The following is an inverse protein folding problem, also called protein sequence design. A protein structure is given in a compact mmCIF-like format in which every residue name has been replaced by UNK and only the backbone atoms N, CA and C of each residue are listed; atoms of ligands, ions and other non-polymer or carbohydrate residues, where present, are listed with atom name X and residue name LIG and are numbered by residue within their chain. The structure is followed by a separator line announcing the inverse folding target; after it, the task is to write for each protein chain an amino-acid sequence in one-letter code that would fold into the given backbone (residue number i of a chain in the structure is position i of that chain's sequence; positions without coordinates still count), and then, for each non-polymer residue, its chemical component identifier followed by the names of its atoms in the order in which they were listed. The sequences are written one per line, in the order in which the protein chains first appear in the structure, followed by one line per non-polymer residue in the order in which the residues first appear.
data_IF_227698941325
#
_entry.id   IF_227698941325
#
_cell.length_a   1.000
_cell.length_b   1.000
_cell.length_c   1.000
_cell.angle_alpha   90.00
_cell.angle_beta   90.00
_cell.angle_gamma   90.00
#
_symmetry.space_group_name_H-M   'P 1'
#
loop_
_entity.id
_entity.type
_entity.pdbx_description
1 polymer ?
#
# COMPACT_ATOMS: atom_id res chain seq x y z
N UNK A 1 1.83 18.25 -12.48
CA UNK A 1 1.62 17.01 -11.29
C UNK A 1 0.05 16.76 -10.84
N UNK A 2 -0.42 16.06 -10.76
CA UNK A 2 -2.06 16.12 -10.10
C UNK A 2 -1.62 15.92 -8.53
N UNK A 3 -2.41 16.56 -7.49
CA UNK A 3 -2.43 16.23 -6.40
C UNK A 3 -3.94 16.82 -5.54
N UNK A 4 -4.53 15.17 -4.68
CA UNK A 4 -5.72 15.44 -4.56
C UNK A 4 -5.85 15.04 -2.59
N UNK A 5 -6.69 15.57 -2.16
CA UNK A 5 -6.64 15.41 -1.08
C UNK A 5 -7.17 14.04 -0.58
N UNK A 6 -6.92 13.14 0.42
CA UNK A 6 -7.96 12.42 0.71
C UNK A 6 -8.03 12.51 2.01
N UNK A 7 -9.40 11.70 2.55
CA UNK A 7 -10.10 11.55 3.94
C UNK A 7 -9.52 11.25 4.99
N UNK A 8 -9.27 11.63 5.96
CA UNK A 8 -8.61 11.14 7.52
C UNK A 8 -8.59 9.82 7.61
N UNK A 9 -7.28 8.81 8.10
CA UNK A 9 -6.98 7.68 8.00
C UNK A 9 -7.71 7.79 9.28
N UNK A 10 -8.02 6.47 9.15
CA UNK A 10 -8.65 5.46 10.01
C UNK A 10 -8.10 4.01 10.28
N UNK A 11 -7.38 3.83 11.40
CA UNK A 11 -6.87 2.74 11.75
C UNK A 11 -8.03 1.59 12.13
N UNK A 12 -8.83 1.08 11.57
CA UNK A 12 -9.42 -0.09 11.77
C UNK A 12 -9.48 -1.02 12.58
N UNK A 13 -8.02 -1.69 12.82
CA UNK A 13 -7.47 -2.97 13.32
C UNK A 13 -6.07 -3.16 13.14
N UNK A 14 -5.50 -4.25 14.05
CA UNK A 14 -4.32 -4.68 13.95
C UNK A 14 -3.64 -6.00 14.42
N UNK A 15 -3.90 -6.73 12.99
CA UNK A 15 -3.57 -8.22 12.83
C UNK A 15 -2.92 -8.78 13.68
N UNK A 16 -2.85 -9.27 14.63
CA UNK A 16 -1.57 -10.07 15.80
C UNK A 16 -2.03 -11.48 16.00
N UNK A 17 -3.18 -12.02 14.92
CA UNK A 17 -3.35 -13.72 15.32
C UNK A 17 -1.95 -14.53 14.04
N UNK A 18 -1.36 -15.34 15.05
CA UNK A 18 -0.38 -15.75 14.12
C UNK A 18 -1.01 -16.74 13.00
N UNK A 19 -2.26 -16.90 12.86
CA UNK A 19 -3.18 -17.92 11.92
C UNK A 19 -3.23 -16.82 10.77
N UNK A 20 -3.30 -15.75 11.15
CA UNK A 20 -3.92 -14.79 10.28
C UNK A 20 -2.93 -14.21 9.45
N UNK A 21 -1.83 -14.07 10.00
CA UNK A 21 -0.65 -13.41 9.09
C UNK A 21 0.14 -14.64 8.64
N UNK A 22 0.32 -16.33 8.93
CA UNK A 22 0.12 -17.10 8.11
C UNK A 22 -0.70 -17.09 6.94
N UNK A 23 -2.21 -16.96 7.00
CA UNK A 23 -2.75 -17.22 5.86
C UNK A 23 -2.54 -15.75 4.96
N UNK A 24 -2.27 -14.70 5.67
CA UNK A 24 -1.78 -13.41 4.48
C UNK A 24 -0.27 -14.17 3.73
N UNK A 25 0.26 -14.57 4.73
CA UNK A 25 1.36 -14.82 3.86
C UNK A 25 1.80 -16.09 2.49
N UNK A 26 0.81 -16.87 3.10
CA UNK A 26 0.29 -18.44 2.22
C UNK A 26 -0.38 -17.41 0.87
N UNK A 27 -1.33 -16.67 0.91
CA UNK A 27 -2.30 -15.72 -0.48
C UNK A 27 -1.22 -15.24 -1.16
N UNK A 28 0.00 -14.77 -0.61
CA UNK A 28 0.61 -14.01 -1.03
C UNK A 28 1.76 -14.85 -1.31
N UNK A 29 1.97 -16.10 -1.30
CA UNK A 29 3.20 -17.18 -1.56
C UNK A 29 4.41 -17.34 -1.57
N UNK A 30 4.24 -16.43 0.15
CA UNK A 30 5.62 -16.35 0.80
C UNK A 30 5.71 -17.33 1.98
N UNK A 31 6.76 -17.13 2.82
CA UNK A 31 6.76 -17.80 3.63
C UNK A 31 6.64 -16.78 5.06
N UNK A 32 5.72 -16.95 6.06
CA UNK A 32 5.39 -16.29 7.15
C UNK A 32 6.49 -15.28 7.72
N UNK A 33 7.30 -15.64 7.97
CA UNK A 33 9.08 -14.80 8.55
C UNK A 33 9.19 -13.71 7.85
N UNK A 34 8.68 -13.77 6.72
CA UNK A 34 9.02 -12.11 5.75
C UNK A 34 8.02 -11.46 5.90
N UNK A 35 6.88 -11.40 6.69
CA UNK A 35 5.91 -10.31 7.50
C UNK A 35 6.36 -10.73 8.82
N UNK A 36 6.17 -11.72 9.42
CA UNK A 36 6.21 -11.70 11.02
C UNK A 36 7.49 -11.39 11.40
N UNK A 37 8.85 -11.49 10.92
CA UNK A 37 9.85 -10.92 11.66
C UNK A 37 10.74 -9.44 10.92
N UNK A 38 9.21 -8.80 10.13
CA UNK A 38 8.95 -6.95 10.23
C UNK A 38 8.86 -6.50 12.04
N UNK A 39 9.30 -5.51 12.07
CA UNK A 39 9.35 -4.90 13.27
C UNK A 39 7.94 -4.17 13.51
N UNK A 40 7.14 -3.88 12.19
CA UNK A 40 5.81 -3.35 11.70
C UNK A 40 4.63 -4.28 11.55
N UNK A 41 3.41 -3.76 12.17
CA UNK A 41 1.94 -4.78 12.61
C UNK A 41 1.82 -4.55 11.21
N UNK A 42 0.69 -6.04 10.78
CA UNK A 42 -0.11 -5.84 9.65
C UNK A 42 -1.37 -5.36 10.29
N UNK A 43 -1.96 -4.41 9.25
CA UNK A 43 -2.91 -3.44 9.76
C UNK A 43 -3.78 -3.40 8.70
N UNK A 44 -5.31 -3.44 9.72
CA UNK A 44 -6.32 -2.32 8.54
C UNK A 44 -6.40 -0.94 8.69
N UNK A 45 -6.21 -0.29 7.57
CA UNK A 45 -6.44 0.98 7.15
C UNK A 45 -7.17 1.29 6.30
N UNK A 46 -7.69 2.62 6.38
CA UNK A 46 -8.71 3.06 5.20
C UNK A 46 -8.59 5.09 5.03
N UNK A 47 -8.38 5.68 4.23
CA UNK A 47 -8.30 6.83 4.07
C UNK A 47 -9.53 7.45 3.12
N UNK A 48 -11.03 6.18 3.02
CA UNK A 48 -11.83 5.78 2.41
C UNK A 48 -12.56 4.39 1.96
N UNK A 49 -11.20 3.90 1.86
CA UNK A 49 -11.45 2.62 1.21
C UNK A 49 -10.37 1.81 2.28
N UNK A 50 -10.91 0.80 3.41
CA UNK A 50 -9.97 0.52 4.15
C UNK A 50 -8.77 -0.99 2.84
N UNK A 51 -7.79 -1.15 3.30
CA UNK A 51 -6.80 -1.82 2.80
C UNK A 51 -5.87 -2.59 3.71
N UNK A 52 -6.04 -3.65 3.78
CA UNK A 52 -4.72 -4.40 4.95
C UNK A 52 -3.01 -4.14 4.34
N UNK A 53 -2.53 -3.31 5.03
CA UNK A 53 -1.09 -2.82 4.79
C UNK A 53 -0.23 -3.98 5.46
N UNK A 54 0.51 -4.80 4.89
CA UNK A 54 1.80 -5.76 5.28
C UNK A 54 2.59 -5.21 4.92
N UNK A 55 3.48 -5.39 6.06
CA UNK A 55 5.13 -4.97 5.65
C UNK A 55 5.86 -6.49 5.65
N UNK A 56 6.27 -6.40 4.44
CA UNK A 56 7.64 -7.90 3.97
C UNK A 56 8.70 -6.98 3.98
N UNK A 57 9.89 -8.16 4.34
CA UNK A 57 11.30 -7.98 4.85
C UNK A 57 11.91 -7.31 3.29
N UNK A 58 11.70 -7.64 2.25
CA UNK A 58 12.44 -7.45 1.00
C UNK A 58 11.86 -7.39 -0.09
N UNK A 59 12.44 -6.26 -1.21
CA UNK A 59 12.49 -6.50 -2.21
C UNK A 59 12.04 -7.86 -2.89
N UNK A 60 13.68 -8.79 -2.29
CA UNK A 60 13.64 -10.29 -2.87
C UNK A 60 12.11 -10.73 -2.59
N UNK A 61 11.18 -10.51 -1.37
CA UNK A 61 10.03 -11.37 -1.01
C UNK A 61 8.80 -11.17 -1.98
N UNK A 62 9.31 -9.27 -2.11
CA UNK A 62 8.12 -8.80 -3.66
C UNK A 62 7.80 -9.29 -4.78
N UNK A 63 9.27 -9.55 -4.88
CA UNK A 63 9.42 -9.74 -6.27
C UNK A 63 9.11 -11.47 -6.59
N UNK A 64 9.28 -12.12 -5.79
CA UNK A 64 9.08 -13.50 -5.56
C UNK A 64 7.34 -14.12 -5.41
N UNK A 65 6.60 -13.49 -4.99
CA UNK A 65 5.65 -13.81 -4.38
C UNK A 65 4.53 -14.74 -5.75
N UNK A 66 3.97 -15.73 -4.95
CA UNK A 66 3.32 -16.31 -6.21
C UNK A 66 1.56 -16.23 -5.52
N UNK A 67 0.67 -15.30 -6.29
CA UNK A 67 -0.33 -14.99 -5.29
C UNK A 67 -1.20 -15.34 -5.83
N UNK A 68 -1.92 -16.38 -4.59
CA UNK A 68 -3.30 -16.65 -4.91
C UNK A 68 -4.76 -15.84 -4.74
N UNK A 69 -4.88 -15.52 -6.26
CA UNK A 69 -5.90 -14.40 -6.20
C UNK A 69 -7.45 -14.59 -5.60
N UNK A 70 -7.62 -16.27 -5.34
CA UNK A 70 -8.76 -16.64 -4.40
C UNK A 70 -8.43 -16.30 -2.99
N UNK A 71 -7.58 -16.56 -2.51
CA UNK A 71 -7.20 -16.81 -0.86
C UNK A 71 -6.93 -15.06 -0.26
N UNK A 72 -6.57 -14.35 -1.44
CA UNK A 72 -6.36 -12.96 -1.03
C UNK A 72 -7.88 -12.57 -1.24
N UNK A 73 -8.76 -13.05 -1.91
CA UNK A 73 -10.59 -12.58 -2.13
C UNK A 73 -11.14 -13.05 -0.51
N UNK A 74 -10.75 -14.16 -0.12
CA UNK A 74 -11.62 -14.65 0.73
C UNK A 74 -11.04 -13.97 2.43
N UNK A 75 -9.44 -13.70 2.28
CA UNK A 75 -9.15 -12.86 3.06
C UNK A 75 -9.36 -11.37 3.46
N UNK A 76 -9.67 -11.32 2.69
CA UNK A 76 -10.37 -9.10 2.21
C UNK A 76 -12.24 -9.58 2.58
N UNK A 77 -12.21 -10.34 2.07
CA UNK A 77 -13.77 -10.82 3.11
C UNK A 77 -13.90 -10.64 4.33
N UNK A 78 -12.83 -11.33 5.02
CA UNK A 78 -13.01 -11.82 5.80
C UNK A 78 -12.65 -10.69 6.91
N UNK A 79 -11.52 -10.33 7.12
CA UNK A 79 -11.69 -8.81 7.16
C UNK A 79 -11.91 -7.55 6.77
N UNK A 80 -12.92 -7.30 6.12
CA UNK A 80 -13.38 -6.49 4.89
C UNK A 80 -12.43 -5.35 4.47
N UNK A 81 -11.35 -5.70 4.11
CA UNK A 81 -10.69 -4.88 3.25
C UNK A 81 -10.80 -5.17 1.83
N UNK A 82 -10.95 -3.97 0.81
CA UNK A 82 -11.01 -3.68 -0.50
C UNK A 82 -9.50 -4.19 -1.16
N UNK A 83 -8.33 -4.82 -0.48
CA UNK A 83 -7.44 -5.42 -1.05
C UNK A 83 -5.76 -5.24 -0.14
N UNK A 84 -5.00 -6.25 -0.51
CA UNK A 84 -3.91 -6.38 0.07
C UNK A 84 -2.49 -5.72 -0.23
N UNK A 85 -2.33 -4.23 0.21
CA UNK A 85 -1.03 -3.80 -0.01
C UNK A 85 0.19 -3.95 0.44
N UNK A 86 0.95 -4.71 -0.06
CA UNK A 86 2.39 -4.97 0.82
C UNK A 86 3.27 -4.03 0.67
N UNK A 87 4.21 -3.73 1.76
CA UNK A 87 5.53 -2.25 1.51
C UNK A 87 6.48 -3.09 1.81
N UNK A 88 7.72 -2.39 1.51
CA UNK A 88 9.27 -2.45 1.75
C UNK A 88 9.68 -1.60 1.81
N UNK A 89 10.50 -1.02 3.02
CA UNK A 89 11.40 0.06 3.08
C UNK A 89 12.99 -0.16 1.95
N UNK A 90 12.85 -1.46 1.38
CA UNK A 90 13.85 -1.20 0.07
C UNK A 90 13.82 -1.08 -1.00
N UNK A 91 13.97 -0.44 -1.84
CA UNK A 91 13.33 0.60 -3.57
C UNK A 91 14.39 0.02 -4.28
N UNK A 92 14.06 -0.29 -5.43
CA UNK A 92 14.37 -0.29 -6.58
C UNK A 92 14.89 1.25 -7.17
N UNK A 93 14.46 2.18 -7.02
CA UNK A 93 14.84 3.69 -6.96
C UNK A 93 15.20 3.95 -5.94
N UNK A 94 16.69 4.62 -5.51
CA UNK A 94 17.42 5.41 -4.11
C UNK A 94 16.27 6.57 -3.88
N UNK A 95 15.68 7.18 -4.81
CA UNK A 95 14.55 8.21 -4.95
C UNK A 95 13.39 8.09 -4.31
N UNK A 96 13.44 6.67 -4.07
CA UNK A 96 11.95 6.27 -3.42
C UNK A 96 11.86 5.73 -1.83
N UNK A 97 11.02 5.83 -1.69
CA UNK A 97 10.97 5.77 0.46
C UNK A 97 10.16 4.58 0.39
N UNK A 98 9.29 3.85 -0.26
CA UNK A 98 8.71 2.45 -0.06
C UNK A 98 8.89 1.79 -1.03
N UNK A 99 8.75 0.61 -1.42
CA UNK A 99 8.36 -0.42 -2.77
C UNK A 99 7.13 -0.70 -2.63
N UNK A 100 6.44 -0.81 -3.43
CA UNK A 100 4.65 -1.60 -2.88
C UNK A 100 4.20 -2.40 -4.31
N UNK A 101 3.37 -3.28 -3.69
CA UNK A 101 2.52 -4.33 -4.42
C UNK A 101 1.28 -3.89 -4.28
N UNK A 102 0.35 -4.04 -5.24
CA UNK A 102 -1.49 -3.59 -4.41
C UNK A 102 -2.32 -4.83 -5.06
N UNK A 103 -2.61 -5.68 -4.13
CA UNK A 103 -3.70 -6.91 -4.63
C UNK A 103 -5.05 -6.61 -4.22
N UNK A 104 -6.17 -6.38 -5.22
CA UNK A 104 -7.16 -5.32 -5.39
C UNK A 104 -8.47 -6.38 -5.68
N UNK A 105 -8.10 -8.08 -6.03
CA UNK A 105 -8.96 -8.69 -6.15
C UNK A 105 -10.82 -8.43 -5.76
N UNK A 106 -10.94 -7.89 -4.76
CA UNK A 106 -12.43 -7.63 -4.61
C UNK A 106 -12.76 -6.40 -5.45
N UNK A 107 -12.27 -5.95 -5.86
CA UNK A 107 -12.35 -4.98 -7.22
C UNK A 107 -12.38 -5.19 -8.80
N UNK A 108 -12.19 -6.46 -8.85
CA UNK A 108 -11.94 -7.55 -9.80
C UNK A 108 -10.61 -6.92 -10.72
N UNK A 109 -9.47 -6.21 -9.92
CA UNK A 109 -8.05 -6.03 -9.85
C UNK A 109 -6.97 -7.12 -9.34
N UNK A 110 -6.41 -8.05 -10.70
CA UNK A 110 -5.64 -9.04 -9.59
C UNK A 110 -4.63 -8.22 -9.40
N UNK A 111 -4.03 -6.79 -9.87
CA UNK A 111 -2.91 -6.68 -9.42
C UNK A 111 -2.97 -4.86 -10.07
N UNK A 112 -2.95 -3.95 -9.32
CA UNK A 112 -2.83 -2.49 -9.67
C UNK A 112 -1.53 -2.04 -10.40
N UNK A 113 -1.13 -1.21 -10.86
CA UNK A 113 0.02 -1.04 -10.97
C UNK A 113 0.71 0.43 -10.37
N UNK A 114 -0.63 0.96 -9.74
CA UNK A 114 -0.36 2.19 -9.26
C UNK A 114 -1.91 2.65 -8.26
N UNK A 115 -1.87 2.84 -7.45
CA UNK A 115 -2.84 2.79 -6.10
C UNK A 115 -2.68 3.88 -5.54
N UNK A 116 -3.45 4.99 -6.14
CA UNK A 116 -3.36 6.06 -5.25
C UNK A 116 -4.53 5.91 -3.78
N UNK A 117 -5.53 5.39 -4.32
CA UNK A 117 -7.00 5.49 -3.11
C UNK A 117 -5.86 4.61 -1.76
N UNK A 118 -5.33 3.47 -1.86
CA UNK A 118 -4.20 3.11 -0.86
C UNK A 118 -3.56 3.83 -0.11
N UNK A 119 -2.87 4.32 -0.98
CA UNK A 119 -1.18 5.10 -0.95
C UNK A 119 -1.50 6.21 0.21
N UNK A 120 -2.58 6.78 0.71
CA UNK A 120 -2.72 7.90 1.69
C UNK A 120 -2.89 7.11 2.81
N UNK A 121 -3.55 5.39 2.92
CA UNK A 121 -3.85 4.95 4.32
C UNK A 121 -2.43 4.40 5.01
N UNK A 122 -1.32 3.73 3.49
CA UNK A 122 -0.10 3.20 3.54
C UNK A 122 0.80 4.77 3.97
N UNK A 123 0.59 5.98 3.56
CA UNK A 123 1.17 7.02 4.13
C UNK A 123 1.14 6.85 5.95
N UNK A 124 0.03 7.11 6.04
CA UNK A 124 -0.46 7.19 7.26
C UNK A 124 -0.20 6.13 7.99
N UNK A 125 -0.07 4.94 8.00
CA UNK A 125 0.71 3.83 8.44
C UNK A 125 1.59 4.09 9.16
N UNK A 126 2.71 4.39 8.01
CA UNK A 126 4.08 4.87 8.17
C UNK A 126 4.56 5.87 9.05
N UNK A 127 4.24 7.16 9.16
CA UNK A 127 3.89 7.78 10.04
C UNK A 127 3.37 7.54 11.48
N UNK A 128 2.58 6.70 11.62
CA UNK A 128 1.96 6.16 12.86
C UNK A 128 3.11 5.28 13.43
N UNK A 129 3.65 4.17 12.56
CA UNK A 129 4.22 3.49 13.30
C UNK A 129 5.95 3.63 13.17
N UNK A 130 6.36 4.73 12.41
CA UNK A 130 7.51 5.21 13.17
C UNK A 130 8.21 4.33 11.92
N UNK A 131 7.99 4.31 10.68
CA UNK A 131 8.63 3.51 9.88
C UNK A 131 9.51 4.27 9.12
N UNK A 132 9.05 5.73 8.77
CA UNK A 132 9.61 7.22 8.53
C UNK A 132 10.15 8.17 9.40
N UNK A 133 10.71 8.75 9.04
CA UNK A 133 11.46 10.27 10.24
C UNK A 133 10.30 10.99 9.92
N UNK A 134 9.31 11.30 10.98
CA UNK A 134 8.24 12.05 10.89
C UNK A 134 8.48 13.86 11.15
N UNK A 135 8.25 14.52 10.34
CA UNK A 135 7.90 16.18 10.60
C UNK A 135 6.56 16.68 10.38
N UNK A 136 6.56 17.71 10.19
CA UNK A 136 5.79 18.99 10.20
C UNK A 136 4.59 18.44 8.76
N UNK A 137 5.63 18.08 7.68
CA UNK A 137 4.85 17.85 6.54
C UNK A 137 5.86 16.46 6.15
N UNK A 138 5.82 15.15 5.84
CA UNK A 138 6.24 14.17 6.17
C UNK A 138 5.98 13.66 4.63
N UNK A 139 6.97 13.61 3.33
CA UNK A 139 6.96 13.31 2.36
C UNK A 139 7.28 11.65 2.08
N UNK A 140 6.75 11.24 1.07
CA UNK A 140 6.94 9.61 1.30
C UNK A 140 6.48 9.27 -0.67
N UNK A 141 7.36 8.93 -1.22
CA UNK A 141 7.77 8.63 -2.21
C UNK A 141 7.72 7.12 -2.51
N UNK A 142 6.44 6.48 -3.02
CA UNK A 142 5.89 4.95 -3.19
C UNK A 142 5.68 4.78 -4.61
N UNK A 143 7.21 3.34 -4.74
CA UNK A 143 7.15 3.38 -6.10
C UNK A 143 6.64 2.07 -6.54
N UNK A 144 5.64 1.80 -7.10
CA UNK A 144 4.56 0.62 -7.39
C UNK A 144 4.79 -0.22 -9.11
N UNK A 145 4.81 -1.11 -9.07
CA UNK A 145 4.20 -2.03 -10.33
C UNK A 145 5.28 -2.55 -11.32
N UNK A 146 6.52 -2.35 -10.31
CA UNK A 146 7.51 -3.05 -11.37
C UNK A 146 7.32 -4.62 -11.36
N UNK A 147 6.74 -5.17 -10.81
CA UNK A 147 6.48 -6.90 -10.86
C UNK A 147 5.92 -7.04 -12.16
N UNK A 148 4.64 -5.93 -12.22
CA UNK A 148 3.74 -6.34 -13.88
C UNK A 148 4.20 -5.10 -15.38
N UNK A 149 5.87 -4.98 -14.97
CA UNK A 149 6.14 -3.91 -16.10
C UNK A 149 5.73 -2.47 -16.44
N UNK A 150 5.10 -2.39 -15.28
CA UNK A 150 4.13 -0.65 -15.19
C UNK A 150 4.53 0.41 -14.15
N UNK A 151 6.01 0.72 -14.23
CA UNK A 151 6.77 1.05 -12.77
C UNK A 151 5.93 2.15 -12.86
N UNK A 152 5.12 2.81 -11.65
CA UNK A 152 4.91 4.45 -11.25
C UNK A 152 5.26 4.47 -9.83
N UNK A 153 5.28 6.28 -10.09
CA UNK A 153 5.51 6.69 -8.62
C UNK A 153 4.46 7.50 -8.17
N UNK A 154 3.99 7.37 -7.17
CA UNK A 154 3.04 8.29 -5.84
C UNK A 154 3.68 9.03 -4.83
N UNK A 155 3.52 10.11 -4.87
CA UNK A 155 3.87 11.18 -3.79
C UNK A 155 2.57 11.04 -3.24
N UNK A 156 3.01 10.75 -2.17
CA UNK A 156 1.85 10.96 -0.48
C UNK A 156 3.02 12.14 0.82
N UNK A 157 2.22 13.26 0.51
CA UNK A 157 2.45 14.41 1.94
C UNK A 157 1.34 14.03 2.65
N UNK A 158 1.77 13.90 4.03
CA UNK A 158 1.45 13.51 5.71
C UNK A 158 1.82 14.91 6.25
N UNK A 159 0.66 16.03 6.73
CA UNK A 159 0.81 17.32 7.02
C UNK A 159 0.26 16.73 8.69
N UNK A 160 1.41 16.68 9.65
CA UNK A 160 1.28 16.59 10.99
C UNK A 160 1.39 17.78 12.01
N UNK A 161 0.62 17.84 12.92
CA UNK A 161 0.44 18.80 14.18
C UNK A 161 0.48 18.23 15.51
N UNK A 162 1.41 18.16 15.46
CA UNK A 162 1.69 17.72 17.72
C UNK A 162 1.97 15.96 17.26
N UNK A 163 2.25 15.24 16.48
CA UNK A 163 2.67 13.84 16.13
C UNK A 163 0.49 13.25 15.72
N UNK A 164 -0.30 14.34 15.37
CA UNK A 164 -1.41 14.09 14.63
C UNK A 164 -1.84 14.09 13.33
N UNK A 165 -1.96 13.22 12.68
CA UNK A 165 -1.94 13.78 10.94
C UNK A 165 -3.46 14.23 10.56
N UNK A 166 -3.52 15.77 10.37
CA UNK A 166 -4.62 16.63 9.85
C UNK A 166 -4.64 16.76 8.41
N UNK A 167 -3.94 16.01 7.48
CA UNK A 167 -4.25 16.17 5.84
C UNK A 167 -3.16 15.13 5.08
N UNK A 168 -3.91 14.17 4.47
CA UNK A 168 -3.30 13.71 3.73
C UNK A 168 -3.68 13.93 2.32
N UNK A 169 -2.21 14.30 1.17
CA UNK A 169 -2.51 14.59 -0.45
C UNK A 169 -1.86 13.44 -1.00
N UNK A 170 -2.23 12.84 -2.05
CA UNK A 170 -1.63 12.10 -2.97
C UNK A 170 -1.53 12.15 -4.25
N UNK A 171 -0.18 12.47 -4.90
CA UNK A 171 -0.23 12.34 -6.06
C UNK A 171 0.65 12.34 -6.89
N UNK A 172 0.77 12.75 -8.35
CA UNK A 172 2.00 12.34 -9.16
C UNK A 172 1.73 12.86 -10.40
N UNK A 173 3.34 12.50 -11.14
CA UNK A 173 3.29 13.03 -12.93
C UNK A 173 2.54 11.96 -13.43
N UNK A 174 1.70 12.43 -14.70
CA UNK A 174 0.45 11.98 -15.43
C UNK A 174 0.89 12.24 -17.01
N UNK A 175 1.71 11.40 -18.03
CA UNK A 175 1.97 11.39 -19.19
C UNK A 175 0.23 11.42 -19.98
N UNK A 176 0.04 12.06 -21.06
CA UNK A 176 -0.99 12.16 -21.45
C UNK A 176 -0.48 10.80 -22.79
N UNK A 177 -1.36 9.97 -23.16
CA UNK A 177 -1.00 8.63 -23.64
C UNK A 177 -1.67 8.32 -25.15
N UNK A 178 -3.11 8.68 -24.92
CA UNK A 178 -3.93 9.01 -25.76
C UNK A 178 -5.35 10.07 -25.55
N UNK A 179 -5.76 10.56 -26.89
CA UNK A 179 -7.02 11.28 -26.16
C UNK A 179 -7.66 10.92 -27.73
N UNK A 180 -9.32 10.67 -27.34
CA UNK A 180 -10.30 10.28 -28.14
C UNK A 180 -11.92 11.15 -27.86
N UNK A 181 -12.46 11.44 -28.98
CA UNK A 181 -13.84 12.15 -29.06
C UNK A 181 -14.94 11.12 -29.38
N UNK A 182 -15.42 10.57 -28.45
CA UNK A 182 -17.20 9.94 -29.18
C UNK A 182 -17.86 10.94 -29.64
N UNK A 183 -18.28 10.77 -30.60
CA UNK A 183 -19.33 11.10 -31.59
C UNK A 183 -20.25 9.91 -31.45
N UNK A 184 -21.63 10.60 -31.22
CA UNK A 184 -22.90 10.29 -31.87
C UNK A 184 -23.37 10.08 -33.55
#
# INVERSE_FOLDING_TARGET
QVIMSQPSPQFIDVITQAEAIYDIAKALGIHRSLIADTLFPVELVSTGLPVLIVPIRSLTAAKSMEVDHSEVLEICARFGANGIMIFTTMTVEESATVHTRMFADPIGISEDPATGSASGALGAYLVKNGVVEVGPTTEVVMEQGYEIDRPSRILVQIFSDDDVIKEIKVGGQVVMVAEGKMVY
#
